data_IF_261547303695
#
_entry.id   IF_261547303695
#
_cell.length_a   1.000
_cell.length_b   1.000
_cell.length_c   1.000
_cell.angle_alpha   90.00
_cell.angle_beta   90.00
_cell.angle_gamma   90.00
#
_symmetry.space_group_name_H-M   'P 1'
#
loop_
_entity.id
_entity.type
_entity.pdbx_description
1 polymer ?
#
# COMPACT_ATOMS: atom_id res chain seq x y z
N UNK A 1 4.53 -11.05 -12.25
CA UNK A 1 4.19 -9.55 -12.84
C UNK A 1 5.31 -8.73 -11.45
N UNK A 2 5.92 -7.77 -12.03
CA UNK A 2 6.99 -6.83 -11.30
C UNK A 2 5.62 -5.59 -10.67
N UNK A 3 5.72 -5.89 -9.22
CA UNK A 3 4.90 -4.84 -8.36
C UNK A 3 5.46 -3.49 -8.75
N UNK A 4 4.55 -2.23 -8.75
CA UNK A 4 4.77 -0.79 -8.90
C UNK A 4 5.19 -0.40 -7.39
N UNK A 5 6.16 0.40 -7.88
CA UNK A 5 6.81 1.48 -6.58
C UNK A 5 5.66 1.85 -5.43
N UNK A 6 4.80 1.98 -6.20
CA UNK A 6 3.22 2.36 -5.28
C UNK A 6 2.96 1.98 -4.24
N UNK A 7 2.46 0.23 -4.92
CA UNK A 7 2.03 -0.76 -3.63
C UNK A 7 3.12 -1.07 -3.20
N UNK A 8 4.37 -1.21 -3.70
CA UNK A 8 5.73 -1.61 -2.40
C UNK A 8 5.89 -0.85 -1.42
N UNK A 9 5.61 0.44 -1.67
CA UNK A 9 5.76 1.65 -0.47
C UNK A 9 4.62 1.35 0.69
N UNK A 10 3.41 1.04 0.00
CA UNK A 10 2.42 0.79 1.18
C UNK A 10 2.64 -0.38 1.94
N UNK A 11 2.90 -1.45 0.51
CA UNK A 11 3.49 -3.12 1.65
C UNK A 11 4.37 -2.85 2.79
N UNK A 12 5.98 -1.84 2.23
CA UNK A 12 6.61 -1.46 3.32
C UNK A 12 6.28 -0.70 4.74
N UNK A 13 5.11 0.07 4.31
CA UNK A 13 4.99 1.19 5.24
C UNK A 13 3.58 0.69 6.36
N UNK A 14 3.00 -0.44 5.64
CA UNK A 14 2.70 -1.52 6.75
C UNK A 14 3.48 -2.27 7.39
N UNK A 15 4.04 -2.80 6.84
CA UNK A 15 5.65 -3.83 7.50
C UNK A 15 6.60 -3.25 8.76
N UNK A 16 6.46 -1.81 8.18
CA UNK A 16 7.43 -0.95 9.18
C UNK A 16 6.89 -0.90 10.57
N UNK A 17 5.62 -0.87 10.88
CA UNK A 17 4.54 -0.86 11.92
C UNK A 17 4.68 -1.93 12.64
N UNK A 18 4.52 -3.40 12.15
CA UNK A 18 4.25 -4.68 12.16
C UNK A 18 5.61 -5.46 12.86
N UNK A 19 6.83 -4.49 12.44
CA UNK A 19 8.64 -5.37 12.90
C UNK A 19 8.70 -3.90 13.83
N UNK A 20 7.87 -3.11 13.92
CA UNK A 20 8.74 -2.26 14.57
C UNK A 20 10.00 -1.25 14.18
N UNK A 21 10.68 -1.54 12.89
CA UNK A 21 11.45 -0.93 12.13
C UNK A 21 11.27 0.03 10.98
N UNK A 22 12.27 0.92 11.34
CA UNK A 22 12.05 1.89 10.36
C UNK A 22 13.07 1.63 8.62
N UNK A 23 12.49 1.48 7.37
CA UNK A 23 13.17 0.70 6.69
C UNK A 23 13.30 1.68 5.23
N UNK A 24 12.28 2.36 5.19
CA UNK A 24 11.82 3.95 3.97
C UNK A 24 12.75 4.34 3.92
N UNK A 25 13.32 4.54 3.01
CA UNK A 25 14.65 5.53 2.63
C UNK A 25 13.65 6.46 1.90
N UNK A 26 12.92 7.52 1.99
CA UNK A 26 12.46 8.06 1.75
C UNK A 26 13.40 9.54 0.39
N UNK A 27 14.22 9.57 0.98
CA UNK A 27 15.50 10.64 0.05
C UNK A 27 15.61 9.46 -1.43
N UNK A 28 16.00 8.69 -1.20
CA UNK A 28 16.68 7.61 -2.09
C UNK A 28 15.22 6.90 -3.13
N UNK A 29 14.25 7.13 -2.33
CA UNK A 29 13.10 6.93 -3.48
C UNK A 29 12.57 8.14 -4.26
N UNK A 30 12.61 9.42 -3.93
CA UNK A 30 12.67 10.71 -4.56
C UNK A 30 13.71 10.97 -5.23
N UNK A 31 14.59 10.44 -5.17
CA UNK A 31 15.98 10.22 -6.47
C UNK A 31 15.53 9.62 -7.29
N UNK A 32 15.01 8.38 -6.87
CA UNK A 32 14.66 7.19 -7.96
C UNK A 32 13.35 7.83 -9.10
N UNK A 33 12.46 8.00 -8.09
CA UNK A 33 11.34 8.90 -8.49
C UNK A 33 10.28 10.01 -8.20
N UNK A 34 11.18 11.31 -9.14
CA UNK A 34 11.00 12.34 -8.52
C UNK A 34 9.40 12.29 -8.45
N UNK A 35 8.56 11.54 -9.69
CA UNK A 35 6.96 11.73 -9.55
C UNK A 35 6.22 11.67 -8.30
N UNK A 36 7.12 10.71 -7.42
CA UNK A 36 6.52 10.52 -5.88
C UNK A 36 6.79 11.51 -4.79
N UNK A 37 6.91 13.11 -5.30
CA UNK A 37 6.68 14.46 -5.00
C UNK A 37 5.92 15.18 -5.39
N UNK A 38 4.97 14.71 -6.25
CA UNK A 38 3.64 15.51 -6.14
C UNK A 38 2.94 15.02 -5.59
N UNK A 39 2.20 16.30 -5.69
CA UNK A 39 0.70 16.54 -4.77
C UNK A 39 -0.22 16.21 -5.37
N UNK A 40 -0.73 14.49 -4.54
CA UNK A 40 -1.94 13.47 -5.25
C UNK A 40 -2.55 13.19 -4.67
N UNK A 41 -4.47 13.52 -4.48
CA UNK A 41 -4.93 12.51 -3.03
C UNK A 41 -4.81 11.02 -3.52
N UNK A 42 -4.64 10.58 -2.25
CA UNK A 42 -4.58 8.77 -2.71
C UNK A 42 -5.57 8.16 -1.72
N UNK A 43 -6.00 6.80 -2.19
CA UNK A 43 -7.10 6.31 -1.10
C UNK A 43 -5.88 4.66 -1.61
N UNK A 44 -6.03 4.25 -0.22
CA UNK A 44 -5.58 2.87 0.12
C UNK A 44 -6.60 1.69 0.49
N UNK A 45 -6.81 0.76 0.17
CA UNK A 45 -7.78 -0.30 1.10
C UNK A 45 -6.86 -1.59 1.01
N UNK A 46 -7.08 -2.16 2.07
CA UNK A 46 -6.91 -3.06 2.60
C UNK A 46 -8.08 -4.24 1.98
N UNK A 47 -7.53 -5.57 1.66
CA UNK A 47 -8.87 -6.30 1.41
C UNK A 47 -8.43 -7.86 2.09
N UNK A 48 -9.11 -8.48 2.61
CA UNK A 48 -9.08 -9.55 2.84
C UNK A 48 -9.75 -10.57 2.55
N UNK A 49 -9.74 -11.46 1.85
CA UNK A 49 -10.41 -12.52 1.42
C UNK A 49 -11.65 -11.72 -0.01
N UNK A 50 -11.55 -11.34 -0.14
CA UNK A 50 -11.88 -9.95 -0.87
C UNK A 50 -12.94 -9.04 -0.72
N UNK A 51 -12.91 -9.07 1.19
CA UNK A 51 -13.75 -8.17 1.91
C UNK A 51 -13.15 -7.20 2.05
N UNK A 52 -13.47 -6.08 2.43
CA UNK A 52 -12.68 -4.41 2.67
C UNK A 52 -12.61 -4.86 4.14
N UNK A 53 -10.83 -5.02 4.81
CA UNK A 53 -10.58 -4.89 6.14
C UNK A 53 -9.88 -3.65 6.53
N UNK A 54 -9.42 -2.17 5.92
CA UNK A 54 -9.46 -1.31 5.75
C UNK A 54 -9.25 -0.43 4.78
N UNK A 55 -10.10 0.48 4.94
CA UNK A 55 -9.61 1.97 3.95
C UNK A 55 -9.15 3.30 4.75
N UNK A 56 -8.46 3.91 3.90
CA UNK A 56 -7.83 5.31 4.12
C UNK A 56 -7.78 6.31 3.22
N UNK A 57 -8.70 7.54 2.63
CA UNK A 57 -8.83 8.32 1.61
C UNK A 57 -8.03 9.99 2.44
N UNK A 58 -7.48 10.31 1.26
CA UNK A 58 -6.87 12.07 1.10
C UNK A 58 -7.97 12.20 0.44
N UNK A 59 -8.75 13.47 1.04
CA UNK A 59 -9.46 13.90 -0.22
C UNK A 59 -9.45 15.45 -0.26
N UNK A 60 -8.01 16.03 -0.10
CA UNK A 60 -7.38 17.23 -0.70
C UNK A 60 -5.96 17.12 -0.84
N UNK A 61 -5.73 16.95 -1.75
CA UNK A 61 -4.15 17.09 -2.00
C UNK A 61 -3.04 17.80 -1.40
N UNK A 62 -3.01 17.15 0.06
CA UNK A 62 -1.59 17.97 0.87
C UNK A 62 -0.63 17.31 1.17
N UNK A 63 -0.01 16.61 1.09
CA UNK A 63 0.93 15.48 1.05
C UNK A 63 1.37 15.07 -0.22
N UNK A 64 2.77 14.73 -0.19
CA UNK A 64 3.39 14.58 -1.33
C UNK A 64 2.69 12.98 -1.75
N UNK A 65 2.53 12.19 -2.24
CA UNK A 65 2.30 11.06 -2.87
C UNK A 65 2.97 9.89 -2.10
N UNK A 66 4.71 10.27 -1.64
CA UNK A 66 5.11 9.14 -1.18
C UNK A 66 4.80 9.60 0.42
N UNK A 67 4.41 10.42 0.54
CA UNK A 67 4.14 10.81 2.07
C UNK A 67 2.04 10.64 2.42
N UNK A 68 1.82 10.25 1.55
CA UNK A 68 0.38 10.45 1.29
C UNK A 68 -0.29 8.53 0.66
N UNK A 69 0.43 8.05 0.92
CA UNK A 69 1.25 6.61 0.42
C UNK A 69 1.20 5.97 1.74
N UNK A 70 2.06 6.26 2.63
CA UNK A 70 2.77 5.80 3.60
C UNK A 70 2.09 6.16 4.80
N UNK A 71 1.26 7.30 5.35
CA UNK A 71 0.00 7.80 6.17
C UNK A 71 -1.31 7.03 5.60
N UNK A 72 -1.55 6.79 4.45
CA UNK A 72 -3.11 6.23 4.11
C UNK A 72 -2.66 4.43 4.69
N UNK A 73 -1.22 4.06 3.92
CA UNK A 73 -1.23 2.66 4.39
C UNK A 73 -1.50 2.23 5.32
N UNK A 74 -0.74 3.41 6.46
CA UNK A 74 -0.70 2.63 8.24
C UNK A 74 -1.86 2.96 8.42
N UNK A 75 -2.82 4.01 8.52
CA UNK A 75 -4.21 4.34 8.46
C UNK A 75 -5.02 3.14 8.18
N UNK A 76 -5.20 3.32 7.20
CA UNK A 76 -6.21 1.51 6.62
C UNK A 76 -5.75 0.37 7.50
N UNK A 77 -4.11 0.31 7.90
CA UNK A 77 -3.59 -1.27 8.55
C UNK A 77 -4.34 -0.86 9.69
N UNK A 78 -3.91 -0.39 10.60
CA UNK A 78 -4.14 0.30 12.25
C UNK A 78 -4.87 1.35 12.93
N UNK A 79 -5.46 2.43 12.28
CA UNK A 79 -6.00 3.37 12.83
C UNK A 79 -7.25 3.48 11.97
N UNK A 80 -7.99 2.42 11.36
CA UNK A 80 -9.65 2.80 10.49
C UNK A 80 -10.54 2.26 12.07
N UNK A 81 -10.98 3.14 12.05
CA UNK A 81 -12.16 3.10 13.21
C UNK A 81 -13.35 1.80 12.89
N UNK A 82 -13.50 1.58 11.76
CA UNK A 82 -14.37 0.63 11.76
C UNK A 82 -14.19 -0.81 11.64
N UNK A 83 -12.26 -0.88 11.68
CA UNK A 83 -11.72 -2.23 12.14
C UNK A 83 -10.35 -2.22 13.35
N UNK A 84 -10.45 -3.68 13.61
CA UNK A 84 -9.19 -3.91 14.68
C UNK A 84 -8.12 -3.90 13.76
N UNK A 85 -6.93 -3.42 14.35
CA UNK A 85 -5.46 -3.38 13.88
C UNK A 85 -5.57 -4.43 12.98
N UNK A 86 -4.45 -4.75 11.92
CA UNK A 86 -4.40 -5.53 11.15
C UNK A 86 -3.09 -6.80 12.04
N UNK A 87 -3.05 -8.15 12.10
CA UNK A 87 -2.30 -8.78 12.32
C UNK A 87 -1.56 -9.06 11.37
N UNK A 88 -0.12 -9.70 11.70
CA UNK A 88 1.06 -10.39 10.68
C UNK A 88 0.23 -11.16 9.77
N UNK A 89 -0.75 -12.37 10.58
CA UNK A 89 -1.44 -13.18 9.44
C UNK A 89 -2.02 -12.68 8.54
N UNK A 90 -3.00 -11.84 9.17
CA UNK A 90 -3.81 -10.89 8.08
C UNK A 90 -2.92 -10.16 6.91
N UNK A 91 -2.28 -9.28 7.57
CA UNK A 91 -1.18 -8.72 6.44
C UNK A 91 -0.43 -9.98 5.21
N UNK A 92 -0.59 -10.49 5.74
CA UNK A 92 0.58 -12.09 4.62
C UNK A 92 -0.90 -12.35 3.54
N UNK A 93 -1.71 -12.38 3.74
CA UNK A 93 -2.92 -13.24 3.30
C UNK A 93 -3.69 -11.65 2.51
N UNK A 94 -3.77 -10.09 2.85
CA UNK A 94 -4.44 -9.05 2.33
C UNK A 94 -3.74 -9.05 1.06
N UNK A 95 -4.93 -8.33 0.22
CA UNK A 95 -4.75 -7.43 -1.21
C UNK A 95 -4.95 -6.18 -0.81
N UNK A 96 -3.66 -5.34 -1.61
CA UNK A 96 -3.75 -4.31 -1.17
C UNK A 96 -3.87 -3.49 -2.68
N UNK A 97 -4.90 -2.25 -2.87
CA UNK A 97 -5.19 -1.24 -3.73
C UNK A 97 -4.53 0.04 -3.59
N UNK A 98 -4.59 0.43 -4.45
CA UNK A 98 -4.24 2.14 -4.40
C UNK A 98 -5.02 2.47 -5.39
N UNK A 99 -5.91 3.86 -4.90
CA UNK A 99 -6.52 4.97 -5.51
C UNK A 99 -5.64 5.86 -6.25
N UNK A 100 -4.99 6.62 -7.25
CA UNK A 100 -4.79 7.67 -7.12
C UNK A 100 -6.23 8.56 -7.61
N UNK A 101 -6.47 9.58 -7.32
CA UNK A 101 -7.28 10.70 -7.83
C UNK A 101 -6.91 11.92 -8.28
N UNK A 102 -6.70 12.48 -9.81
CA UNK A 102 -6.48 13.35 -10.55
C UNK A 102 -6.95 13.52 -10.83
N UNK A 103 -6.88 15.29 -11.85
CA UNK A 103 -8.11 16.05 -12.20
C UNK A 103 -8.57 14.88 -13.36
N UNK A 104 -7.78 14.46 -14.22
CA UNK A 104 -8.31 13.72 -15.22
C UNK A 104 -8.86 12.49 -14.98
N UNK A 105 -9.59 12.06 -13.69
CA UNK A 105 -10.10 11.31 -13.58
C UNK A 105 -9.24 10.12 -12.39
N UNK A 106 -9.93 8.74 -11.76
CA UNK A 106 -9.51 8.07 -10.45
C UNK A 106 -8.21 6.91 -11.51
N UNK A 107 -7.42 6.45 -11.23
CA UNK A 107 -6.30 5.56 -11.41
C UNK A 107 -6.56 4.40 -10.26
N UNK A 108 -6.57 3.27 -10.51
CA UNK A 108 -6.75 2.07 -9.36
C UNK A 108 -5.60 0.96 -9.64
N UNK A 109 -4.63 0.47 -9.04
CA UNK A 109 -3.50 -0.57 -8.87
C UNK A 109 -3.89 -1.15 -7.88
N UNK A 110 -3.91 -2.41 -8.04
CA UNK A 110 -4.21 -3.77 -7.47
C UNK A 110 -3.02 -4.89 -7.18
N UNK A 111 -2.61 -4.88 -6.12
CA UNK A 111 -1.68 -6.40 -5.75
C UNK A 111 -2.27 -7.10 -4.99
N UNK A 112 -2.32 -8.52 -5.87
CA UNK A 112 -2.75 -9.97 -4.59
C UNK A 112 -2.09 -10.28 -3.43
N UNK A 113 -2.42 -11.08 -2.52
CA UNK A 113 -1.49 -11.46 -1.00
C UNK A 113 -0.37 -12.25 -1.57
N UNK A 114 0.62 -11.43 -0.59
CA UNK A 114 2.05 -12.06 -0.50
C UNK A 114 1.75 -13.34 -0.70
N UNK A 115 1.25 -14.24 -0.16
CA UNK A 115 1.15 -15.77 0.11
C UNK A 115 0.61 -16.43 -1.70
N UNK A 116 -0.32 -15.72 -2.11
CA UNK A 116 -0.93 -15.97 -3.49
C UNK A 116 0.64 -15.60 -4.50
N UNK A 117 1.15 -14.64 -3.73
CA UNK A 117 2.33 -14.48 -5.33
C UNK A 117 3.37 -15.61 -5.07
N UNK A 118 4.01 -16.44 -3.60
CA UNK A 118 4.83 -16.88 -3.47
C UNK A 118 4.71 -18.93 -4.36
N UNK A 119 3.06 -19.05 -4.25
CA UNK A 119 2.45 -20.04 -4.90
C UNK A 119 2.59 -20.31 -6.33
N UNK A 120 3.20 -19.44 -7.10
CA UNK A 120 3.19 -19.09 -8.44
C UNK A 120 4.31 -19.04 -8.73
N UNK A 121 5.64 -19.64 -7.65
CA UNK A 121 6.96 -19.48 -7.76
C UNK A 121 7.19 -20.81 -7.97
N UNK A 122 6.65 -21.74 -6.94
CA UNK A 122 7.40 -22.75 -6.84
C UNK A 122 6.34 -23.88 -8.04
N UNK A 123 5.81 -24.02 -9.26
CA UNK A 123 5.22 -24.63 -9.91
C UNK A 123 6.12 -24.36 -11.53
N UNK A 124 7.55 -24.22 -11.87
CA UNK A 124 8.10 -24.27 -13.33
C UNK A 124 9.61 -24.97 -12.71
N UNK A 125 9.71 -25.60 -11.97
CA UNK A 125 10.69 -26.51 -11.91
C UNK A 125 10.34 -28.14 -11.84
N UNK A 126 10.06 -28.70 -13.11
CA UNK A 126 9.85 -30.16 -13.28
C UNK A 126 10.07 -30.57 -14.39
#
# INVERSE_FOLDING_TARGET
>A
MSRSILLQLARDSIQEVLEAKRTINKAALLRKHPLLDQMVATTVNIYLDNKLRGSSQTKIPSFTLLEDIIRNAKISAFEDKSFSPISTSEYLNCELEILLTTPEGVISEKDPSILKTTSYSLGKDI
#
